data_IF_930514092482
#
_entry.id   IF_930514092482
#
_cell.length_a   1.000
_cell.length_b   1.000
_cell.length_c   1.000
_cell.angle_alpha   90.00
_cell.angle_beta   90.00
_cell.angle_gamma   90.00
#
_symmetry.space_group_name_H-M   'P 1'
#
loop_
_entity.id
_entity.type
_entity.pdbx_description
1 polymer ?
#
# COMPACT_ATOMS: atom_id res chain seq x y z
N UNK A 1 1.29 19.70 -1.04
CA UNK A 1 2.46 19.05 -1.73
C UNK A 1 2.65 17.24 -0.80
N UNK A 2 2.77 16.12 -1.73
CA UNK A 2 3.13 14.93 -1.15
C UNK A 2 3.79 14.56 -0.47
N UNK A 3 4.35 14.78 0.87
CA UNK A 3 5.60 14.37 1.93
C UNK A 3 5.87 13.12 1.89
N UNK A 4 6.64 12.09 1.24
CA UNK A 4 7.25 10.98 1.20
C UNK A 4 8.19 10.68 2.77
N UNK A 5 7.53 10.58 3.51
CA UNK A 5 7.69 10.48 5.19
C UNK A 5 8.09 8.87 4.97
N UNK A 6 8.26 8.19 4.15
CA UNK A 6 9.04 6.80 4.13
C UNK A 6 10.18 6.60 3.64
N UNK A 7 10.79 4.96 3.75
CA UNK A 7 12.23 5.22 3.28
C UNK A 7 13.24 5.70 4.16
N UNK A 8 13.24 5.96 5.09
CA UNK A 8 14.27 6.83 6.00
C UNK A 8 15.11 5.70 6.50
N UNK A 9 14.87 4.26 6.75
CA UNK A 9 15.71 3.55 6.57
C UNK A 9 15.69 1.93 5.77
N UNK A 10 16.67 1.56 5.41
CA UNK A 10 16.74 -0.03 4.52
C UNK A 10 17.62 -0.51 4.36
N UNK A 11 17.52 -1.88 3.75
CA UNK A 11 18.92 -2.87 3.61
C UNK A 11 19.70 -2.71 2.22
N UNK A 12 19.62 -1.70 1.59
CA UNK A 12 20.22 -1.21 -0.10
C UNK A 12 21.31 -0.75 0.32
N UNK A 13 21.39 0.43 1.87
CA UNK A 13 22.10 1.13 2.30
C UNK A 13 22.70 1.80 3.35
N UNK A 14 21.95 0.60 4.60
CA UNK A 14 22.60 0.53 5.92
C UNK A 14 22.82 -0.74 6.05
N UNK A 15 24.02 -1.05 7.47
CA UNK A 15 23.96 -2.07 7.54
C UNK A 15 23.38 -2.82 8.87
N UNK A 16 22.53 -2.23 9.54
CA UNK A 16 21.80 -2.47 10.68
C UNK A 16 20.22 -2.21 10.28
N UNK A 17 19.45 -3.05 11.31
CA UNK A 17 17.83 -2.65 11.55
C UNK A 17 17.61 -1.15 11.21
N UNK A 18 16.11 -0.87 10.97
CA UNK A 18 15.98 0.73 10.66
C UNK A 18 14.41 0.78 10.68
N UNK A 19 13.66 1.60 11.07
CA UNK A 19 12.49 1.41 11.13
C UNK A 19 12.20 2.29 9.19
N UNK A 20 11.88 2.15 8.63
CA UNK A 20 11.32 2.74 7.45
C UNK A 20 10.53 4.33 7.88
N UNK A 21 9.27 4.12 8.59
CA UNK A 21 8.64 5.15 8.74
C UNK A 21 8.30 5.63 9.72
N UNK A 22 9.42 5.90 10.99
CA UNK A 22 9.22 6.60 12.39
C UNK A 22 8.55 7.65 12.69
N UNK A 23 7.55 7.98 13.49
CA UNK A 23 7.25 9.11 13.90
C UNK A 23 7.88 10.03 14.79
N UNK A 24 8.43 9.59 15.47
CA UNK A 24 9.54 10.27 16.62
C UNK A 24 10.99 9.69 16.24
N UNK A 25 11.77 10.16 16.68
CA UNK A 25 13.14 9.34 17.03
C UNK A 25 13.34 8.77 18.03
N UNK A 26 14.76 7.54 17.74
CA UNK A 26 15.48 6.38 18.63
C UNK A 26 16.35 6.68 19.27
N UNK A 27 16.80 6.89 20.87
CA UNK A 27 17.92 7.31 21.38
C UNK A 27 18.39 6.40 20.73
N UNK A 28 18.42 5.34 20.49
CA UNK A 28 20.17 5.04 19.29
C UNK A 28 19.99 5.42 18.23
N UNK A 29 19.80 6.37 17.99
CA UNK A 29 20.23 7.10 16.32
C UNK A 29 21.06 7.84 16.67
N UNK A 30 22.32 7.50 16.01
CA UNK A 30 23.56 8.80 16.15
C UNK A 30 23.28 9.90 15.75
N UNK A 31 24.36 11.00 16.41
CA UNK A 31 24.32 12.29 16.16
C UNK A 31 24.52 12.66 14.92
N UNK A 32 24.03 13.27 14.33
CA UNK A 32 23.91 14.23 12.82
C UNK A 32 22.57 13.52 12.12
N UNK A 33 22.86 13.11 10.60
CA UNK A 33 21.64 12.91 9.52
C UNK A 33 20.58 12.05 10.21
N UNK A 34 20.90 11.20 11.06
CA UNK A 34 20.40 9.74 11.47
C UNK A 34 19.17 10.19 12.60
N UNK A 35 19.87 10.86 13.32
CA UNK A 35 19.05 11.92 14.33
C UNK A 35 17.81 12.32 13.41
N UNK A 36 17.85 12.67 12.28
CA UNK A 36 16.82 13.59 11.90
C UNK A 36 15.68 12.97 11.04
N UNK A 37 16.07 11.63 10.85
CA UNK A 37 15.46 10.55 9.72
C UNK A 37 14.09 10.08 10.37
N UNK A 38 12.87 10.95 10.93
CA UNK A 38 11.71 10.41 11.15
C UNK A 38 10.75 11.51 10.93
N UNK A 39 9.26 11.37 10.83
CA UNK A 39 8.29 11.83 10.04
C UNK A 39 8.17 13.15 10.76
N UNK A 40 7.89 13.65 12.02
CA UNK A 40 7.97 14.81 12.63
C UNK A 40 9.39 15.84 12.42
N UNK A 41 10.36 15.56 12.68
CA UNK A 41 11.19 15.97 11.91
C UNK A 41 11.35 16.95 10.48
N UNK A 42 10.73 15.88 9.52
CA UNK A 42 10.89 16.37 8.06
C UNK A 42 9.06 16.93 8.03
N UNK A 43 8.34 17.11 8.36
CA UNK A 43 7.14 18.17 8.74
C UNK A 43 7.69 19.26 9.17
N UNK A 44 8.63 19.49 10.08
CA UNK A 44 9.01 20.54 10.80
C UNK A 44 10.10 21.07 9.88
N UNK A 45 11.39 20.51 9.69
CA UNK A 45 12.21 20.71 8.01
C UNK A 45 11.58 21.98 7.44
N UNK A 46 9.99 21.56 6.49
CA UNK A 46 9.31 22.33 5.54
C UNK A 46 8.36 22.83 5.76
N UNK A 47 7.87 23.04 7.17
CA UNK A 47 7.50 24.07 7.99
C UNK A 47 8.40 25.28 8.07
N UNK A 48 9.50 24.99 8.82
CA UNK A 48 10.68 26.11 8.92
C UNK A 48 10.95 27.02 7.66
N UNK A 49 10.64 25.91 6.26
CA UNK A 49 10.94 26.79 4.67
C UNK A 49 9.62 27.35 4.27
N UNK A 50 8.97 27.28 4.92
CA UNK A 50 7.49 28.45 4.76
C UNK A 50 6.33 27.30 3.69
N UNK A 51 7.21 26.08 3.79
CA UNK A 51 5.43 25.44 3.23
C UNK A 51 4.90 25.92 4.34
N UNK A 52 2.95 26.23 3.95
CA UNK A 52 2.05 26.35 4.29
C UNK A 52 1.26 24.83 4.89
N UNK A 53 0.92 25.25 6.70
CA UNK A 53 0.75 23.53 7.19
C UNK A 53 -0.28 22.93 6.93
N UNK A 54 -1.07 23.59 6.17
CA UNK A 54 -2.46 23.02 5.70
C UNK A 54 -2.30 22.26 4.10
N UNK A 55 -0.62 22.72 3.43
CA UNK A 55 -0.25 22.39 1.87
C UNK A 55 1.06 20.70 2.42
N UNK A 56 0.78 20.56 3.32
CA UNK A 56 1.41 19.34 3.88
C UNK A 56 0.95 18.39 4.47
N UNK A 57 1.07 17.64 2.89
CA UNK A 57 0.02 15.64 2.84
C UNK A 57 1.15 14.68 3.54
N UNK A 58 1.05 14.71 4.39
CA UNK A 58 1.71 13.05 5.31
C UNK A 58 1.96 12.10 4.40
N UNK A 59 2.73 11.37 3.98
CA UNK A 59 2.83 9.66 3.90
C UNK A 59 3.09 8.72 4.25
N UNK A 60 2.39 7.97 4.27
CA UNK A 60 1.86 6.97 4.92
C UNK A 60 2.08 5.44 3.85
N UNK A 61 2.77 4.04 4.74
CA UNK A 61 3.12 3.48 4.17
C UNK A 61 2.59 2.22 4.45
N UNK A 62 2.15 1.11 3.35
CA UNK A 62 1.11 0.24 3.44
C UNK A 62 1.97 -1.15 3.32
N UNK A 63 3.46 -0.91 2.94
CA UNK A 63 4.49 -1.91 2.97
C UNK A 63 5.75 -1.96 4.19
N UNK A 64 6.32 -2.68 4.38
CA UNK A 64 7.50 -2.42 5.74
C UNK A 64 9.20 -2.66 4.68
N UNK A 65 10.18 -2.05 5.04
CA UNK A 65 11.44 -2.42 5.06
C UNK A 65 11.80 -3.35 5.59
N UNK A 66 12.69 -4.34 5.00
CA UNK A 66 13.13 -5.75 5.58
C UNK A 66 14.91 -5.55 5.67
N UNK A 67 14.83 -6.72 6.37
CA UNK A 67 16.42 -6.75 6.89
C UNK A 67 16.83 -8.29 6.93
N UNK A 68 18.04 -8.62 6.61
CA UNK A 68 18.49 -10.13 7.07
C UNK A 68 19.54 -9.92 8.13
N UNK A 69 19.16 -10.72 9.06
CA UNK A 69 19.91 -10.53 10.36
C UNK A 69 21.83 -10.89 10.42
N UNK A 70 22.73 -10.41 10.29
CA UNK A 70 23.65 -11.20 10.97
C UNK A 70 23.94 -12.16 12.04
N UNK A 71 23.01 -11.74 13.16
CA UNK A 71 23.12 -12.74 14.17
C UNK A 71 21.00 -12.57 14.71
N UNK A 72 20.91 -14.21 14.31
CA UNK A 72 19.21 -14.05 14.57
C UNK A 72 18.60 -13.44 16.13
N UNK A 73 20.07 -13.73 16.98
CA UNK A 73 19.64 -13.95 18.74
C UNK A 73 19.45 -12.14 19.02
N UNK A 74 19.90 -11.04 17.88
CA UNK A 74 19.58 -10.10 17.91
C UNK A 74 18.90 -9.05 16.86
N UNK A 75 17.67 -9.02 17.54
CA UNK A 75 16.30 -8.36 17.00
C UNK A 75 15.51 -7.25 16.75
N UNK A 76 16.92 -6.30 17.90
CA UNK A 76 16.18 -5.03 18.07
C UNK A 76 16.53 -3.74 17.05
N UNK A 77 16.10 -3.00 17.34
CA UNK A 77 16.36 -1.63 16.41
C UNK A 77 17.83 -1.15 16.51
N UNK A 78 18.67 -1.17 14.72
CA UNK A 78 19.87 -1.16 15.15
C UNK A 78 20.84 -2.45 15.15
N UNK A 79 19.75 -3.87 15.05
CA UNK A 79 20.65 -4.93 14.79
C UNK A 79 21.52 -4.98 13.81
N UNK A 80 22.91 -5.49 14.07
CA UNK A 80 23.71 -5.70 12.69
C UNK A 80 22.91 -6.95 11.99
N UNK A 81 22.82 -6.26 10.94
CA UNK A 81 22.28 -7.05 9.63
C UNK A 81 22.64 -6.39 8.27
N UNK A 82 22.73 -7.31 7.09
CA UNK A 82 23.26 -7.25 5.84
C UNK A 82 22.38 -7.85 4.92
N UNK A 83 22.05 -7.04 3.57
CA UNK A 83 20.75 -7.14 2.83
C UNK A 83 19.62 -6.95 3.17
N UNK A 84 18.59 -7.25 2.32
CA UNK A 84 16.95 -7.40 2.58
C UNK A 84 16.70 -8.78 3.06
N UNK A 85 15.41 -8.70 3.42
CA UNK A 85 15.09 -10.14 3.83
C UNK A 85 14.63 -10.67 2.46
N UNK A 86 14.10 -11.64 2.20
CA UNK A 86 13.68 -12.89 1.45
C UNK A 86 12.55 -11.77 0.84
N UNK A 87 12.64 -11.77 -0.49
CA UNK A 87 11.59 -11.33 -1.32
C UNK A 87 10.56 -12.02 -1.07
N UNK A 88 9.12 -11.01 -1.29
CA UNK A 88 7.89 -11.92 -1.25
C UNK A 88 7.51 -12.62 -1.85
N UNK A 89 6.32 -13.03 -1.94
CA UNK A 89 5.77 -14.22 -2.91
C UNK A 89 5.33 -13.26 -3.94
N UNK A 90 4.65 -12.37 -3.45
CA UNK A 90 3.73 -11.28 -4.40
C UNK A 90 4.42 -10.02 -4.71
N UNK A 91 5.31 -9.15 -3.86
CA UNK A 91 6.00 -8.46 -3.86
C UNK A 91 7.34 -7.90 -4.85
N UNK A 92 7.81 -9.58 -4.86
CA UNK A 92 8.86 -10.08 -5.81
C UNK A 92 10.55 -9.35 -5.32
N UNK A 93 9.75 -8.33 -4.48
CA UNK A 93 11.60 -7.72 -4.33
C UNK A 93 11.98 -7.83 -2.46
N UNK A 94 13.58 -8.12 -2.84
CA UNK A 94 13.67 -8.18 -1.24
C UNK A 94 14.08 -7.15 -0.75
N UNK A 95 14.01 -7.13 0.62
CA UNK A 95 13.80 -5.86 1.15
C UNK A 95 12.40 -5.36 1.46
N UNK A 96 11.50 -5.81 0.77
CA UNK A 96 10.49 -5.19 0.47
C UNK A 96 9.07 -6.37 0.88
N UNK A 97 8.69 -6.01 2.05
CA UNK A 97 7.16 -6.88 1.98
C UNK A 97 5.93 -6.11 2.07
N UNK A 98 5.22 -6.04 1.83
CA UNK A 98 3.40 -5.53 1.47
C UNK A 98 3.00 -5.60 2.87
N UNK A 99 2.14 -5.32 3.25
CA UNK A 99 1.18 -5.52 4.33
C UNK A 99 0.74 -7.12 4.51
N UNK A 100 0.16 -7.13 3.67
CA UNK A 100 -0.51 -8.42 3.38
C UNK A 100 0.39 -9.12 3.65
N UNK A 101 1.96 -9.73 3.07
CA UNK A 101 2.57 -10.07 2.99
C UNK A 101 3.50 -10.57 4.78
N UNK A 102 3.58 -9.07 5.01
CA UNK A 102 4.34 -8.95 6.74
C UNK A 102 3.20 -10.12 7.69
N UNK A 103 1.80 -9.60 7.49
CA UNK A 103 0.56 -10.89 7.84
C UNK A 103 0.74 -11.87 7.77
N UNK A 104 1.06 -12.42 6.55
CA UNK A 104 1.34 -13.61 6.07
C UNK A 104 2.14 -14.29 7.19
N UNK A 105 3.30 -13.89 7.41
CA UNK A 105 4.69 -14.56 8.08
C UNK A 105 4.57 -14.17 9.63
N UNK A 106 3.35 -13.07 10.00
CA UNK A 106 2.87 -13.49 11.27
C UNK A 106 2.32 -13.95 11.89
N UNK A 107 1.11 -15.07 11.13
CA UNK A 107 -0.24 -15.28 11.25
C UNK A 107 0.15 -17.23 10.49
N UNK A 108 1.36 -17.55 9.57
CA UNK A 108 1.54 -18.23 8.95
C UNK A 108 3.04 -19.10 9.68
N UNK A 109 3.93 -18.38 9.68
CA UNK A 109 5.30 -18.47 9.62
C UNK A 109 5.63 -18.08 11.42
N UNK A 110 5.24 -18.04 12.57
CA UNK A 110 5.63 -17.34 13.61
C UNK A 110 6.39 -16.26 13.82
N UNK A 111 6.51 -15.35 13.19
CA UNK A 111 6.96 -13.88 13.31
C UNK A 111 6.32 -13.58 14.61
N UNK A 112 7.23 -13.07 15.39
CA UNK A 112 7.10 -12.47 16.41
C UNK A 112 6.82 -10.74 16.34
N UNK A 113 6.01 -10.04 16.55
CA UNK A 113 5.80 -8.76 16.72
C UNK A 113 5.86 -7.61 17.86
N UNK A 114 6.73 -6.52 17.27
CA UNK A 114 7.39 -5.52 18.54
C UNK A 114 7.65 -4.76 18.74
N UNK A 115 6.81 -3.68 19.65
CA UNK A 115 6.76 -2.06 19.70
C UNK A 115 7.41 -1.79 19.84
N UNK A 116 7.80 -0.50 18.65
CA UNK A 116 9.52 0.31 19.50
C UNK A 116 8.75 1.89 19.74
N UNK A 117 8.31 1.74 20.96
CA UNK A 117 7.86 2.44 21.96
C UNK A 117 8.34 4.10 21.47
N UNK A 118 9.42 4.30 21.37
CA UNK A 118 10.12 5.27 21.07
C UNK A 118 9.71 5.97 19.71
N UNK A 119 9.51 5.51 18.66
CA UNK A 119 9.29 5.57 17.54
C UNK A 119 7.74 5.57 16.77
N UNK A 120 6.90 4.81 17.94
CA UNK A 120 5.44 4.98 17.84
C UNK A 120 5.32 3.97 16.54
N UNK A 121 6.17 2.91 16.33
CA UNK A 121 5.86 2.37 14.94
C UNK A 121 6.21 0.66 15.63
N UNK A 122 5.52 -0.30 14.77
CA UNK A 122 6.17 -1.72 15.04
C UNK A 122 6.95 -2.07 14.48
N UNK A 123 7.78 -3.36 14.75
CA UNK A 123 8.95 -4.42 13.38
C UNK A 123 8.19 -5.47 13.71
N UNK A 124 8.29 -6.71 12.83
CA UNK A 124 8.13 -7.84 12.84
C UNK A 124 9.92 -8.49 13.05
N UNK A 125 9.97 -9.79 13.30
CA UNK A 125 11.11 -10.67 13.18
C UNK A 125 10.66 -12.06 13.40
N UNK A 126 11.32 -12.82 12.55
CA UNK A 126 11.44 -14.34 12.79
C UNK A 126 12.20 -14.64 11.46
N UNK A 127 12.79 -16.02 11.44
CA UNK A 127 13.63 -16.81 10.29
C UNK A 127 14.79 -16.31 9.70
N UNK A 128 15.74 -15.53 11.00
CA UNK A 128 16.75 -14.74 10.65
C UNK A 128 16.43 -13.42 9.93
N UNK A 129 15.41 -12.88 9.89
CA UNK A 129 14.43 -11.56 9.17
C UNK A 129 14.23 -10.56 10.24
N UNK A 130 14.00 -9.51 9.78
CA UNK A 130 13.48 -8.32 10.25
C UNK A 130 12.75 -7.45 9.75
N UNK A 131 11.40 -6.91 10.17
CA UNK A 131 10.91 -5.84 9.25
C UNK A 131 10.16 -4.76 9.78
N UNK A 132 10.40 -3.82 9.31
CA UNK A 132 9.76 -2.47 10.47
C UNK A 132 8.39 -2.13 9.43
N UNK A 133 7.45 -1.91 10.12
CA UNK A 133 6.25 -1.89 9.00
C UNK A 133 5.59 -0.60 10.06
N UNK A 134 3.99 -0.62 9.09
CA UNK A 134 3.08 0.62 9.87
C UNK A 134 2.28 -1.02 9.68
N UNK A 135 1.26 -0.43 10.91
CA UNK A 135 0.17 -1.56 11.71
C UNK A 135 -1.05 -0.05 11.99
N UNK A 136 -2.52 -0.63 11.91
CA UNK A 136 -3.13 0.00 12.29
C UNK A 136 -3.34 1.05 13.45
N UNK A 137 -2.42 0.49 14.81
CA UNK A 137 -2.15 1.04 16.08
C UNK A 137 -1.37 2.59 15.01
N UNK A 138 -0.34 2.26 14.37
CA UNK A 138 0.83 2.89 13.95
C UNK A 138 -0.02 4.37 12.94
N UNK A 139 -0.69 3.80 12.23
CA UNK A 139 -1.35 4.53 11.26
C UNK A 139 -2.09 5.84 12.17
N UNK A 140 -3.18 4.91 13.28
CA UNK A 140 -4.24 5.88 14.16
C UNK A 140 -3.21 7.29 14.66
N UNK A 141 -2.38 6.58 14.96
CA UNK A 141 -0.92 7.57 15.81
C UNK A 141 -0.31 8.64 14.79
N UNK A 142 -0.10 8.25 13.62
CA UNK A 142 -0.06 9.14 12.78
C UNK A 142 -0.86 10.01 12.23
N UNK A 143 -2.36 9.66 12.11
CA UNK A 143 -3.53 9.94 11.52
C UNK A 143 -3.86 11.55 12.52
N UNK A 144 -3.59 10.71 14.15
CA UNK A 144 -4.04 12.12 15.17
C UNK A 144 -2.96 13.00 15.44
N UNK A 145 -1.98 12.26 15.17
CA UNK A 145 -0.45 13.57 14.86
C UNK A 145 -0.94 14.21 13.81
N UNK A 146 -0.97 13.78 12.87
CA UNK A 146 -1.64 14.75 11.46
C UNK A 146 -2.86 15.68 11.76
N UNK A 147 -3.95 15.75 12.70
CA UNK A 147 -4.58 16.73 12.57
C UNK A 147 -3.85 17.45 14.11
N UNK A 148 -3.36 16.98 14.96
CA UNK A 148 -3.08 18.07 15.97
C UNK A 148 -2.51 18.45 15.48
N UNK A 149 -0.77 18.69 14.49
CA UNK A 149 -0.41 19.41 14.43
C UNK A 149 -0.94 20.39 12.77
N UNK A 150 -2.25 20.13 12.96
CA UNK A 150 -2.84 20.83 11.61
C UNK A 150 -2.63 20.99 10.48
N UNK A 151 -2.31 19.85 10.09
CA UNK A 151 -1.59 19.65 8.43
C UNK A 151 -2.53 19.18 7.51
N UNK A 152 -2.15 19.48 6.01
CA UNK A 152 -3.45 19.03 5.34
C UNK A 152 -3.74 18.02 4.50
N UNK A 153 -3.80 16.80 5.47
CA UNK A 153 -3.79 15.23 5.43
C UNK A 153 -3.02 14.25 5.17
N UNK A 154 -3.36 13.27 4.90
CA UNK A 154 -2.74 11.87 4.70
C UNK A 154 -2.75 11.58 3.26
N UNK A 155 -1.52 11.14 2.46
CA UNK A 155 -2.08 10.06 1.10
C UNK A 155 -1.20 8.80 1.21
N UNK A 156 -1.39 7.56 1.12
CA UNK A 156 -0.90 6.35 1.00
C UNK A 156 -0.08 5.87 0.21
N UNK A 157 0.70 5.03 0.45
CA UNK A 157 1.64 4.52 -0.55
C UNK A 157 1.84 3.20 0.05
N UNK A 158 0.94 2.11 -0.60
CA UNK A 158 -0.08 2.37 -1.73
C UNK A 158 -1.06 1.16 -1.46
N UNK A 159 -2.15 1.31 -1.89
CA UNK A 159 -3.62 0.89 -1.84
C UNK A 159 -3.14 -0.12 -2.16
N UNK A 160 -2.18 -0.89 -2.89
CA UNK A 160 -2.66 -2.74 -3.72
C UNK A 160 -1.73 -3.28 -2.67
N UNK A 161 -1.30 -2.49 -1.81
CA UNK A 161 -0.04 -3.35 -0.65
C UNK A 161 -0.55 -3.05 0.76
N UNK A 162 -2.65 -2.72 0.99
CA UNK A 162 -2.49 -2.60 2.50
C UNK A 162 -3.56 -4.46 1.95
N UNK A 163 -4.00 -4.56 2.67
CA UNK A 163 -4.70 -5.66 3.11
C UNK A 163 -6.43 -5.72 2.37
N UNK A 164 -6.40 -5.12 0.72
CA UNK A 164 -7.25 -4.91 0.31
C UNK A 164 -8.16 -6.22 0.17
N UNK A 165 -7.68 -7.66 0.35
CA UNK A 165 -9.13 -8.38 0.47
C UNK A 165 -9.16 -9.33 1.42
N UNK A 166 -8.41 -8.32 3.33
CA UNK A 166 -9.06 -9.30 4.49
C UNK A 166 -7.98 -10.34 4.54
N UNK A 167 -7.29 -10.80 4.17
CA UNK A 167 -6.76 -11.81 4.15
C UNK A 167 -6.11 -12.29 5.65
N UNK A 168 -6.21 -10.84 6.31
CA UNK A 168 -5.21 -11.23 7.89
C UNK A 168 -6.35 -11.18 8.84
N UNK A 169 -7.16 -11.34 8.39
CA UNK A 169 -8.27 -11.99 9.06
C UNK A 169 -9.35 -11.15 9.71
N UNK A 170 -8.78 -9.34 9.48
CA UNK A 170 -9.18 -8.01 9.82
C UNK A 170 -10.27 -7.49 8.54
N UNK A 171 -10.76 -6.89 9.02
CA UNK A 171 -11.58 -6.00 7.64
C UNK A 171 -10.71 -5.57 6.52
N UNK A 172 -11.51 -5.20 5.11
CA UNK A 172 -10.28 -5.08 3.89
C UNK A 172 -9.85 -3.72 4.18
N UNK A 173 -8.92 -3.51 4.11
CA UNK A 173 -8.27 -1.97 4.12
C UNK A 173 -8.01 -1.69 5.21
N UNK A 174 -7.40 -2.32 6.30
CA UNK A 174 -7.31 -2.23 7.57
C UNK A 174 -6.50 -0.71 7.70
N UNK A 175 -5.60 -0.68 6.98
CA UNK A 175 -4.66 0.90 6.83
C UNK A 175 -5.72 1.88 6.87
N UNK A 176 -6.10 2.05 5.28
CA UNK A 176 -6.81 2.82 4.91
C UNK A 176 -8.33 3.01 5.86
N UNK A 177 -9.02 2.44 6.03
CA UNK A 177 -9.85 1.96 7.25
C UNK A 177 -9.62 3.16 8.51
N UNK A 178 -8.46 2.88 8.95
CA UNK A 178 -7.80 3.36 9.97
C UNK A 178 -7.96 5.15 9.84
N UNK A 179 -7.54 5.39 9.07
CA UNK A 179 -6.90 7.01 8.39
C UNK A 179 -8.23 8.14 8.43
N UNK A 180 -9.26 7.12 7.53
CA UNK A 180 -10.46 7.31 7.37
C UNK A 180 -10.94 7.59 8.30
N UNK A 181 -11.49 6.86 9.46
CA UNK A 181 -11.59 6.94 11.08
C UNK A 181 -11.38 8.03 11.62
N UNK A 182 -10.08 8.29 11.76
CA UNK A 182 -9.02 9.05 12.67
C UNK A 182 -9.68 10.50 11.70
N UNK A 183 -9.54 10.64 10.33
CA UNK A 183 -10.01 11.76 9.84
C UNK A 183 -11.70 12.60 9.90
N UNK A 184 -12.69 11.27 9.86
CA UNK A 184 -14.43 11.39 9.85
C UNK A 184 -14.61 11.55 11.38
N UNK A 185 -13.98 11.03 12.02
CA UNK A 185 -14.35 11.14 13.25
C UNK A 185 -13.77 12.55 14.50
N UNK A 186 -13.10 13.38 13.32
CA UNK A 186 -12.56 14.16 13.98
C UNK A 186 -13.44 15.38 14.50
N UNK A 187 -14.39 15.34 14.49
CA UNK A 187 -15.56 16.05 14.41
C UNK A 187 -15.33 17.18 15.90
N UNK A 188 -14.29 16.61 16.94
CA UNK A 188 -14.17 17.27 17.95
C UNK A 188 -12.08 16.51 18.53
N UNK A 189 -11.32 17.51 17.79
CA UNK A 189 -10.06 17.11 18.22
C UNK A 189 -10.02 16.87 19.65
N UNK A 190 -10.87 17.72 20.41
CA UNK A 190 -10.61 16.93 22.07
C UNK A 190 -10.84 15.70 22.53
N UNK A 191 -11.30 15.27 22.04
CA UNK A 191 -11.68 13.25 21.93
C UNK A 191 -10.60 11.91 21.07
N UNK A 192 -9.55 12.97 20.88
CA UNK A 192 -8.36 12.00 20.18
C UNK A 192 -7.40 11.83 21.21
N UNK A 193 -7.07 11.02 21.82
CA UNK A 193 -6.09 10.26 22.66
C UNK A 193 -5.14 9.74 22.23
N UNK A 194 -3.34 9.94 22.64
CA UNK A 194 -2.83 8.92 22.30
C UNK A 194 -2.88 7.54 23.04
N UNK A 195 -3.50 6.11 22.89
CA UNK A 195 -3.18 5.03 23.60
C UNK A 195 -2.04 5.18 23.61
N UNK A 196 -1.79 3.83 24.62
CA UNK A 196 -0.51 3.33 25.19
C UNK A 196 -0.94 1.97 24.35
N UNK A 197 0.17 1.94 23.27
CA UNK A 197 0.48 0.21 22.36
C UNK A 197 1.56 -0.22 22.47
N UNK A 198 0.91 -1.75 22.75
CA UNK A 198 1.98 -3.04 23.36
C UNK A 198 1.96 -3.90 22.09
N UNK A 199 3.00 -4.39 21.82
CA UNK A 199 3.07 -6.01 20.88
C UNK A 199 2.41 -6.59 20.97
N UNK A 200 1.82 -7.22 21.86
CA UNK A 200 0.92 -7.71 21.75
C UNK A 200 -0.96 -7.41 21.47
N UNK A 201 -0.99 -6.32 21.58
CA UNK A 201 -1.91 -5.22 21.00
C UNK A 201 -1.43 -5.73 19.75
N UNK A 202 -0.58 -5.35 18.88
CA UNK A 202 -0.44 -4.55 17.62
C UNK A 202 -0.49 -6.75 17.01
N UNK A 203 0.24 -7.24 17.70
CA UNK A 203 0.23 -8.94 17.35
C UNK A 203 -1.30 -9.09 17.24
N UNK A 204 -2.11 -8.77 17.66
CA UNK A 204 -3.18 -9.12 18.15
C UNK A 204 -4.51 -8.29 16.48
N UNK A 205 -3.95 -7.28 16.74
CA UNK A 205 -5.02 -6.51 16.12
C UNK A 205 -4.83 -7.23 14.23
N UNK A 206 -3.46 -7.36 13.76
CA UNK A 206 -2.85 -8.43 12.76
C UNK A 206 -3.58 -9.47 12.76
N UNK A 207 -4.41 -10.06 13.81
CA UNK A 207 -4.92 -11.75 13.83
C UNK A 207 -6.05 -11.58 14.14
N UNK A 208 -7.19 -10.19 14.43
CA UNK A 208 -8.09 -10.54 14.75
C UNK A 208 -9.06 -10.69 13.74
N UNK A 209 -9.84 -11.98 13.93
CA UNK A 209 -11.22 -12.53 13.25
C UNK A 209 -12.16 -11.76 13.89
N UNK A 210 -12.45 -11.03 13.29
CA UNK A 210 -14.23 -10.36 14.04
C UNK A 210 -15.47 -10.52 13.42
N UNK A 211 -15.87 -11.52 13.91
CA UNK A 211 -17.12 -12.58 13.70
C UNK A 211 -18.47 -11.95 14.57
N UNK A 212 -17.72 -11.59 15.31
CA UNK A 212 -18.54 -10.87 16.80
C UNK A 212 -18.18 -9.41 17.60
N UNK A 213 -18.60 -7.96 16.63
CA UNK A 213 -18.82 -6.93 17.91
C UNK A 213 -19.72 -5.89 16.59
N UNK A 214 -20.80 -6.56 16.56
CA UNK A 214 -22.55 -5.59 16.59
C UNK A 214 -23.44 -5.82 16.72
N UNK A 215 -23.46 -6.22 18.17
CA UNK A 215 -24.71 -6.09 19.15
C UNK A 215 -25.51 -4.68 19.03
N UNK A 216 -25.93 -4.23 18.32
CA UNK A 216 -26.63 -3.05 18.28
C UNK A 216 -28.45 -3.73 18.00
N UNK A 217 -29.53 -3.62 18.83
CA UNK A 217 -30.51 -3.66 19.25
C UNK A 217 -31.18 -2.75 18.53
N UNK A 218 -31.84 -3.48 17.26
CA UNK A 218 -33.35 -2.57 16.93
C UNK A 218 -34.09 -4.01 16.15
N UNK A 219 -35.61 -3.79 16.62
CA UNK A 219 -36.32 -4.97 15.77
C UNK A 219 -37.11 -4.53 15.04
N UNK A 220 -37.63 -5.70 14.16
CA UNK A 220 -38.98 -5.87 13.60
C UNK A 220 -39.11 -5.22 11.93
N UNK A 221 -39.46 -5.92 10.90
CA UNK A 221 -39.80 -7.20 10.87
C UNK A 221 -40.21 -8.39 10.09
N UNK A 222 -40.47 -9.21 9.39
CA UNK A 222 -39.95 -10.55 8.08
C UNK A 222 -40.93 -9.79 6.95
N UNK A 223 -40.71 -10.21 5.66
CA UNK A 223 -41.16 -10.76 4.50
C UNK A 223 -40.57 -12.22 3.64
N UNK A 224 -41.32 -13.39 3.75
CA UNK A 224 -41.70 -14.14 3.15
C UNK A 224 -40.84 -14.73 2.14
N UNK A 225 -40.29 -16.22 2.29
CA UNK A 225 -40.10 -17.05 1.58
C UNK A 225 -40.80 -17.12 0.11
N UNK A 226 -40.45 -17.49 -0.85
CA UNK A 226 -40.92 -19.00 -1.75
C UNK A 226 -39.70 -19.65 -2.15
N UNK A 227 -40.16 -21.00 -1.73
CA UNK A 227 -39.55 -22.40 -1.97
C UNK A 227 -39.62 -22.31 -3.26
N UNK A 228 -38.89 -22.95 -4.03
CA UNK A 228 -39.02 -24.46 -4.69
C UNK A 228 -37.66 -25.37 -4.98
N UNK A 229 -38.12 -26.29 -4.75
CA UNK A 229 -37.27 -27.99 -4.26
C UNK A 229 -36.97 -28.57 -5.53
N UNK A 230 -35.97 -29.53 -5.79
CA UNK A 230 -35.68 -30.45 -6.41
C UNK A 230 -35.05 -30.27 -7.87
N UNK A 231 -33.94 -31.37 -8.46
CA UNK A 231 -34.08 -32.81 -8.06
C UNK A 231 -32.60 -33.13 -8.63
N UNK A 232 -31.89 -33.77 -8.58
CA UNK A 232 -30.43 -34.81 -8.57
C UNK A 232 -30.81 -35.17 -9.87
N UNK A 233 -28.98 -35.51 -10.17
CA UNK A 233 -29.17 -36.84 -10.30
C UNK A 233 -27.27 -36.54 -10.78
N UNK A 234 -27.04 -38.15 -10.38
CA UNK A 234 -25.65 -38.38 -10.04
C UNK A 234 -25.57 -39.54 -11.06
N UNK A 235 -23.79 -39.34 -12.04
CA UNK A 235 -23.23 -40.59 -12.28
C UNK A 235 -21.99 -40.77 -12.27
N UNK A 236 -21.67 -42.16 -11.89
CA UNK A 236 -20.39 -42.41 -11.28
C UNK A 236 -19.48 -43.33 -12.18
N UNK A 237 -18.09 -43.00 -11.98
CA UNK A 237 -17.06 -44.88 -11.99
C UNK A 237 -16.43 -44.54 -13.50
N UNK A 238 -15.29 -44.92 -13.61
CA UNK A 238 -14.59 -45.75 -13.93
C UNK A 238 -12.87 -45.93 -13.81
N UNK A 239 -12.02 -46.19 -13.54
CA UNK A 239 -10.65 -46.43 -13.17
C UNK A 239 -10.15 -47.41 -14.83
N UNK A 240 -8.93 -46.74 -15.75
CA UNK A 240 -7.87 -47.85 -15.55
C UNK A 240 -6.51 -47.36 -15.43
N UNK A 241 -5.54 -48.25 -15.77
CA UNK A 241 -4.28 -48.47 -14.90
C UNK A 241 -3.27 -48.53 -15.97
N UNK A 242 -1.81 -48.20 -15.43
CA UNK A 242 -0.63 -48.64 -16.07
C UNK A 242 -0.23 -49.29 -17.41
N UNK A 243 0.89 -49.09 -17.93
CA UNK A 243 2.01 -49.30 -18.14
C UNK A 243 2.70 -48.62 -19.03
N UNK A 244 4.42 -49.62 -18.03
CA UNK A 244 5.57 -48.46 -18.86
C UNK A 244 6.28 -48.92 -20.33
N UNK A 245 7.42 -47.81 -20.89
CA UNK A 245 8.72 -48.77 -21.04
C UNK A 245 9.39 -48.19 -22.51
N UNK A 246 10.18 -47.59 -22.21
CA UNK A 246 11.08 -47.23 -23.38
C UNK A 246 11.77 -46.70 -24.37
N UNK A 247 12.96 -46.20 -24.28
CA UNK A 247 13.61 -45.07 -25.09
C UNK A 247 14.15 -45.49 -26.61
N UNK A 248 14.32 -44.51 -27.03
CA UNK A 248 15.31 -44.23 -27.98
C UNK A 248 15.47 -42.72 -28.89
N UNK A 249 16.36 -42.51 -28.93
CA UNK A 249 17.17 -41.27 -29.36
C UNK A 249 16.73 -41.13 -30.86
N UNK A 250 15.88 -40.10 -31.70
CA UNK A 250 16.47 -39.59 -32.72
C UNK A 250 16.20 -38.10 -33.04
N UNK A 251 17.04 -37.22 -33.32
CA UNK A 251 17.14 -35.70 -33.38
C UNK A 251 16.38 -35.59 -34.80
N UNK A 252 15.57 -34.88 -35.25
CA UNK A 252 15.61 -33.90 -36.37
C UNK A 252 14.85 -32.62 -36.10
N UNK A 253 16.03 -31.28 -36.84
CA UNK A 253 14.96 -30.15 -37.02
C UNK A 253 14.31 -29.34 -36.25
N UNK A 254 14.87 -27.86 -36.80
CA UNK A 254 13.97 -26.90 -35.79
C UNK A 254 12.75 -26.58 -36.95
N UNK A 255 11.98 -26.41 -35.81
CA UNK A 255 10.44 -25.83 -36.07
C UNK A 255 10.03 -24.57 -35.30
N UNK A 256 10.24 -23.51 -35.31
CA UNK A 256 9.74 -22.47 -34.64
C UNK A 256 8.28 -22.45 -33.81
N UNK A 257 8.11 -22.37 -32.61
CA UNK A 257 7.16 -22.49 -31.96
C UNK A 257 6.47 -21.17 -31.77
N UNK A 258 5.92 -20.26 -32.24
CA UNK A 258 5.07 -19.51 -31.35
C UNK A 258 5.04 -18.86 -29.85
N UNK A 259 5.73 -18.23 -28.96
CA UNK A 259 5.06 -17.73 -27.36
C UNK A 259 3.56 -16.96 -28.21
N UNK A 260 2.64 -17.90 -27.71
CA UNK A 260 1.71 -16.89 -26.98
C UNK A 260 2.21 -16.60 -25.64
N UNK A 261 2.41 -15.23 -25.95
CA UNK A 261 2.34 -14.08 -24.58
C UNK A 261 0.84 -13.39 -24.07
N UNK A 262 0.47 -13.91 -22.72
CA UNK A 262 -0.73 -13.44 -22.54
C UNK A 262 -0.55 -11.88 -22.27
N UNK A 263 -0.86 -10.84 -22.88
CA UNK A 263 -0.96 -9.82 -23.00
C UNK A 263 -1.36 -9.03 -21.59
N UNK A 264 -0.60 -8.31 -20.70
CA UNK A 264 -0.84 -7.64 -19.54
C UNK A 264 -1.62 -6.27 -20.15
N UNK A 265 -2.20 -5.62 -19.66
CA UNK A 265 -2.87 -4.55 -19.84
C UNK A 265 -1.95 -3.40 -20.60
N UNK A 266 -1.65 -3.61 -21.88
CA UNK A 266 -0.91 -2.38 -23.19
C UNK A 266 -1.32 -0.84 -22.64
N UNK A 267 -0.52 -0.32 -21.71
CA UNK A 267 -0.60 1.05 -21.14
C UNK A 267 0.62 1.54 -22.75
N UNK A 268 -0.61 2.38 -23.94
CA UNK A 268 -0.30 2.77 -24.79
C UNK A 268 0.40 4.66 -24.33
N UNK A 269 1.42 4.52 -24.76
CA UNK A 269 2.07 5.76 -24.67
C UNK A 269 1.67 6.80 -26.01
N UNK A 270 1.12 7.78 -26.51
CA UNK A 270 1.37 7.86 -27.44
C UNK A 270 2.75 9.27 -27.31
N UNK A 271 3.31 9.67 -28.38
CA UNK A 271 4.38 10.77 -27.97
C UNK A 271 3.60 12.19 -28.11
N UNK A 272 4.30 13.03 -27.47
CA UNK A 272 3.46 14.23 -27.39
C UNK A 272 3.59 15.27 -28.18
N UNK A 273 3.58 14.81 -30.09
CA UNK A 273 3.89 15.27 -31.58
C UNK A 273 2.43 15.22 -31.60
N UNK A 274 1.35 14.54 -31.37
CA UNK A 274 -0.19 14.45 -31.92
C UNK A 274 -1.20 14.81 -30.56
N UNK A 275 -0.76 15.38 -29.32
CA UNK A 275 -1.56 16.30 -29.06
C UNK A 275 -2.14 17.23 -28.73
N UNK A 276 -3.46 17.71 -29.50
CA UNK A 276 -3.53 19.44 -29.58
C UNK A 276 -4.06 19.25 -28.17
N UNK A 277 -3.16 19.74 -27.46
CA UNK A 277 -3.27 20.52 -25.62
C UNK A 277 -2.19 21.02 -25.84
N UNK A 278 -2.37 22.65 -25.27
CA UNK A 278 -1.57 23.40 -25.11
C UNK A 278 -1.35 23.78 -23.15
N UNK A 279 0.13 22.47 -23.22
CA UNK A 279 0.43 22.63 -21.61
C UNK A 279 0.63 24.20 -20.79
N UNK A 280 1.67 25.22 -21.93
CA UNK A 280 2.60 26.19 -21.54
C UNK A 280 1.02 27.22 -21.18
N UNK A 281 0.00 27.00 -21.32
CA UNK A 281 -1.30 27.57 -21.49
C UNK A 281 -1.96 27.40 -19.57
N UNK A 282 -2.56 25.82 -20.17
CA UNK A 282 -3.16 25.40 -18.79
C UNK A 282 -2.08 25.03 -17.51
N UNK A 283 -0.80 24.94 -17.86
CA UNK A 283 -0.31 25.32 -16.35
C UNK A 283 0.49 23.54 -16.23
N UNK A 284 1.25 23.60 -15.17
CA UNK A 284 1.46 22.06 -14.68
C UNK A 284 0.41 21.26 -13.80
N UNK A 285 0.32 19.84 -14.32
CA UNK A 285 -0.29 19.01 -13.42
C UNK A 285 -1.56 18.21 -14.64
N UNK A 286 -2.30 17.60 -13.85
CA UNK A 286 -3.51 16.95 -14.38
C UNK A 286 -4.70 17.63 -15.36
N UNK A 287 -5.01 17.66 -16.75
CA UNK A 287 -5.62 18.71 -17.45
C UNK A 287 -6.66 17.76 -17.81
N UNK A 288 -8.11 18.05 -18.54
CA UNK A 288 -8.87 17.25 -19.32
C UNK A 288 -8.24 17.16 -20.29
N UNK A 289 -8.82 15.79 -21.10
CA UNK A 289 -8.52 15.70 -22.66
C UNK A 289 -9.47 16.55 -22.90
N UNK A 290 -9.31 16.81 -24.14
CA UNK A 290 -10.38 17.72 -25.10
C UNK A 290 -11.21 16.84 -25.80
N UNK A 291 -11.05 16.20 -26.17
CA UNK A 291 -11.61 14.95 -26.97
C UNK A 291 -12.10 13.44 -26.35
N UNK A 292 -11.49 13.23 -25.02
CA UNK A 292 -12.25 11.59 -24.42
C UNK A 292 -12.19 12.16 -23.00
N UNK A 293 -13.21 11.84 -22.07
CA UNK A 293 -13.28 11.98 -20.81
C UNK A 293 -12.75 10.23 -20.24
N UNK A 294 -12.20 9.11 -21.50
CA UNK A 294 -11.27 8.30 -21.01
C UNK A 294 -9.90 8.89 -20.49
N UNK A 295 -9.67 9.66 -21.16
CA UNK A 295 -8.18 10.06 -21.01
C UNK A 295 -8.01 11.66 -20.01
N UNK A 296 -6.76 11.78 -20.12
CA UNK A 296 -6.42 12.90 -19.10
C UNK A 296 -4.80 13.42 -19.92
N UNK A 297 -4.84 14.62 -19.64
CA UNK A 297 -3.79 15.34 -20.20
C UNK A 297 -2.58 15.77 -19.00
N UNK A 298 -1.06 15.11 -19.04
CA UNK A 298 -0.48 14.99 -18.00
C UNK A 298 0.57 16.25 -18.43
N UNK A 299 0.59 17.13 -17.98
CA UNK A 299 1.47 18.34 -18.38
C UNK A 299 2.97 18.56 -17.19
N UNK A 300 4.00 18.52 -17.84
CA UNK A 300 5.27 18.71 -16.89
C UNK A 300 6.53 19.19 -17.59
N UNK A 301 7.37 19.73 -17.05
CA UNK A 301 8.34 20.22 -17.47
C UNK A 301 9.48 19.44 -17.79
N UNK A 302 10.22 19.71 -19.02
CA UNK A 302 11.21 19.01 -19.76
C UNK A 302 11.92 19.88 -19.69
N UNK A 303 13.32 18.88 -19.82
CA UNK A 303 14.93 19.41 -19.48
C UNK A 303 15.56 20.43 -20.02
N UNK A 304 14.56 20.60 -21.23
CA UNK A 304 14.59 22.20 -21.98
C UNK A 304 13.94 23.29 -21.36
N UNK A 305 13.22 23.39 -20.15
CA UNK A 305 12.27 24.47 -19.95
C UNK A 305 10.67 24.77 -20.95
N UNK A 306 11.40 23.66 -21.95
CA UNK A 306 9.87 23.43 -22.26
C UNK A 306 8.43 22.71 -21.47
N UNK A 307 7.00 22.97 -21.94
CA UNK A 307 6.14 21.76 -21.24
C UNK A 307 5.58 20.62 -22.21
N UNK A 308 6.20 19.74 -21.61
CA UNK A 308 5.83 18.06 -22.08
C UNK A 308 4.12 17.97 -21.84
N UNK A 309 3.52 17.41 -23.44
CA UNK A 309 2.14 17.12 -22.52
C UNK A 309 2.25 15.37 -22.76
N UNK A 310 1.41 14.71 -21.92
CA UNK A 310 1.61 13.44 -21.88
C UNK A 310 0.15 13.17 -22.07
N UNK A 311 -0.45 12.31 -22.99
CA UNK A 311 -2.38 11.81 -22.99
C UNK A 311 -2.03 10.34 -21.86
N UNK A 312 -2.83 10.55 -21.04
CA UNK A 312 -3.04 8.96 -20.25
C UNK A 312 -4.38 9.06 -20.42
N UNK A 313 -4.33 7.25 -19.84
CA UNK A 313 -5.77 6.43 -20.00
C UNK A 313 -6.15 6.51 -18.71
N UNK A 314 -7.56 6.66 -18.29
CA UNK A 314 -8.04 6.40 -17.13
C UNK A 314 -7.98 5.04 -16.83
N UNK A 315 -7.83 4.33 -15.59
CA UNK A 315 -8.48 2.79 -15.11
C UNK A 315 -10.04 2.28 -16.09
N UNK A 316 -9.60 1.27 -16.16
CA UNK A 316 -11.12 0.34 -16.99
C UNK A 316 -12.57 0.71 -15.87
N UNK A 317 -13.21 1.30 -16.64
CA UNK A 317 -14.90 1.29 -15.81
C UNK A 317 -14.68 2.53 -15.13
N UNK A 318 -13.95 3.96 -15.43
CA UNK A 318 -13.69 5.00 -14.81
C UNK A 318 -13.02 6.56 -16.15
N UNK A 319 -13.74 7.30 -15.62
CA UNK A 319 -13.61 9.17 -16.59
C UNK A 319 -13.03 9.49 -15.54
N UNK A 320 -12.58 10.98 -16.47
CA UNK A 320 -11.84 11.80 -15.89
C UNK A 320 -12.74 12.56 -15.45
N UNK A 321 -12.63 13.01 -13.91
CA UNK A 321 -13.34 14.35 -13.42
C UNK A 321 -12.87 15.40 -13.68
N UNK A 322 -13.38 16.29 -13.79
CA UNK A 322 -12.68 17.94 -14.47
C UNK A 322 -12.77 18.44 -13.10
N UNK A 323 -14.05 18.23 -12.15
CA UNK A 323 -13.81 18.96 -11.13
C UNK A 323 -12.73 18.69 -9.94
N UNK A 324 -12.73 17.20 -9.73
CA UNK A 324 -11.60 16.38 -8.71
C UNK A 324 -10.56 16.51 -9.50
N UNK A 325 -10.45 16.71 -10.78
CA UNK A 325 -8.57 16.60 -11.40
C UNK A 325 -8.76 14.91 -11.21
N UNK A 326 -9.19 14.10 -11.10
CA UNK A 326 -9.24 12.64 -11.07
C UNK A 326 -10.03 11.46 -12.14
N UNK A 327 -9.66 10.49 -12.42
CA UNK A 327 -10.35 9.37 -13.07
C UNK A 327 -11.41 9.02 -11.63
N UNK A 328 -12.77 8.86 -11.97
CA UNK A 328 -13.58 8.94 -10.60
C UNK A 328 -14.59 7.89 -11.72
N UNK A 329 -15.59 7.42 -10.68
CA UNK A 329 -16.51 6.29 -11.57
C UNK A 329 -17.35 7.02 -12.64
N UNK A 330 -17.56 6.07 -13.66
CA UNK A 330 -18.33 6.45 -14.99
C UNK A 330 -19.58 7.17 -14.46
N UNK A 331 -20.59 6.77 -13.38
CA UNK A 331 -21.78 7.18 -12.86
C UNK A 331 -21.57 8.49 -12.01
N UNK A 332 -20.64 9.14 -11.86
CA UNK A 332 -19.97 10.22 -11.08
C UNK A 332 -19.47 11.14 -11.66
N UNK A 333 -19.48 10.87 -13.19
CA UNK A 333 -18.60 12.24 -14.10
C UNK A 333 -19.54 12.28 -15.14
N UNK A 334 -20.13 13.47 -15.19
CA UNK A 334 -21.11 14.33 -16.35
C UNK A 334 -19.73 14.46 -17.58
N UNK A 335 -19.52 13.54 -18.60
CA UNK A 335 -18.84 13.60 -20.18
C UNK A 335 -19.46 14.38 -20.89
N UNK A 336 -18.97 15.32 -21.60
CA UNK A 336 -19.81 16.00 -22.40
C UNK A 336 -19.58 15.44 -23.89
N UNK A 337 -18.38 14.49 -23.89
CA UNK A 337 -18.09 14.02 -24.99
C UNK A 337 -18.72 12.51 -25.44
N UNK A 338 -19.62 12.09 -25.08
CA UNK A 338 -20.27 10.49 -24.99
C UNK A 338 -21.90 10.84 -26.24
#
# INVERSE_FOLDING_TARGET
>A
MLLMTYNYHGSGWEKHTGHHSPLLPHPLDPEGEQRELYILWSVKYWLNYGVPREKIIVGLATYGLGWKLVDETKTGVRAPADGGNTKGKYSEESGILSHYEICEHILKDGWKVEWIEEQKVPYAYGQGEWIGFDSPDSFYLKGITIIKEGLGGAFVWSVEMDDFNGHCGGPKYPMLRTIYEVFTQSSTSANLKFPEVKSASVQKSLSIDHSHSHSASAAASPLSAHDHSSSSSSHSSSEHSSDEQHQSHEQPQSHEVSHEESEGPEYYYEEASSIDFDCHSAGLGIHADPHSCHHFVLCTPSSDNSMGAFRMNCPAGTLYDTHLRICNHQHNVHCEHD
#
